data_IF_129487515511
#
_entry.id   IF_129487515511
#
_cell.length_a   1.000
_cell.length_b   1.000
_cell.length_c   1.000
_cell.angle_alpha   90.00
_cell.angle_beta   90.00
_cell.angle_gamma   90.00
#
_symmetry.space_group_name_H-M   'P 1'
#
loop_
_entity.id
_entity.type
_entity.pdbx_description
1 polymer ?
#
# COMPACT_ATOMS: atom_id res chain seq x y z
N UNK A 1 -28.55 -3.93 -62.31
CA UNK A 1 -28.80 -5.13 -61.05
C UNK A 1 -28.03 -3.83 -60.07
N UNK A 2 -28.87 -3.96 -58.59
CA UNK A 2 -29.02 -3.74 -57.94
C UNK A 2 -27.91 -4.62 -56.90
N UNK A 3 -26.95 -4.79 -56.20
CA UNK A 3 -26.88 -6.46 -55.77
C UNK A 3 -27.94 -6.11 -54.22
N UNK A 4 -28.42 -7.24 -54.05
CA UNK A 4 -29.28 -7.45 -52.53
C UNK A 4 -28.12 -7.09 -51.49
N UNK A 5 -28.74 -6.46 -50.86
CA UNK A 5 -28.21 -6.18 -49.53
C UNK A 5 -28.71 -7.20 -48.51
N UNK A 6 -27.38 -8.09 -48.00
CA UNK A 6 -27.81 -9.35 -46.86
C UNK A 6 -27.47 -8.49 -45.72
N UNK A 7 -28.92 -9.07 -45.05
CA UNK A 7 -29.10 -8.74 -43.59
C UNK A 7 -28.68 -9.22 -42.28
N UNK A 8 -28.56 -8.60 -41.29
CA UNK A 8 -28.16 -9.47 -40.36
C UNK A 8 -28.72 -10.82 -39.35
N UNK A 9 -28.60 -11.56 -39.44
CA UNK A 9 -29.32 -12.60 -38.94
C UNK A 9 -29.95 -12.49 -37.30
N UNK A 10 -30.90 -13.11 -37.06
CA UNK A 10 -30.71 -13.41 -35.36
C UNK A 10 -30.03 -13.82 -34.48
N UNK A 11 -29.39 -15.04 -35.00
CA UNK A 11 -28.58 -15.98 -34.98
C UNK A 11 -27.20 -15.70 -34.75
N UNK A 12 -26.97 -14.66 -35.69
CA UNK A 12 -25.20 -13.54 -35.90
C UNK A 12 -25.48 -12.73 -34.13
N UNK A 13 -26.65 -11.48 -34.48
CA UNK A 13 -26.87 -11.20 -33.17
C UNK A 13 -26.78 -11.69 -32.04
N UNK A 14 -27.24 -13.16 -31.89
CA UNK A 14 -27.42 -13.89 -30.11
C UNK A 14 -25.81 -14.25 -29.91
N UNK A 15 -24.61 -14.68 -31.15
CA UNK A 15 -24.14 -14.83 -30.73
C UNK A 15 -22.80 -14.25 -30.47
N UNK A 16 -22.93 -12.92 -30.84
CA UNK A 16 -22.24 -11.32 -30.47
C UNK A 16 -22.23 -11.07 -29.20
N UNK A 17 -23.21 -11.47 -28.55
CA UNK A 17 -24.19 -10.85 -27.52
C UNK A 17 -23.33 -12.11 -26.42
N UNK A 18 -23.52 -13.32 -26.50
CA UNK A 18 -23.04 -14.31 -26.10
C UNK A 18 -21.63 -14.31 -25.98
N UNK A 19 -20.58 -13.95 -27.18
CA UNK A 19 -19.20 -13.54 -27.45
C UNK A 19 -18.96 -12.40 -25.88
N UNK A 20 -19.33 -11.12 -26.61
CA UNK A 20 -19.18 -10.21 -25.49
C UNK A 20 -19.43 -10.61 -23.92
N UNK A 21 -20.46 -10.94 -23.78
CA UNK A 21 -20.76 -11.49 -22.00
C UNK A 21 -19.43 -12.23 -21.67
N UNK A 22 -18.85 -12.93 -22.25
CA UNK A 22 -18.06 -13.94 -21.49
C UNK A 22 -17.37 -13.30 -21.64
N UNK A 23 -16.35 -12.28 -22.78
CA UNK A 23 -14.99 -12.12 -22.51
C UNK A 23 -15.25 -11.03 -21.62
N UNK A 24 -16.03 -10.25 -21.35
CA UNK A 24 -16.70 -9.02 -20.26
C UNK A 24 -16.39 -9.37 -18.84
N UNK A 25 -16.93 -10.53 -18.66
CA UNK A 25 -16.78 -11.69 -17.35
C UNK A 25 -15.39 -11.54 -16.91
N UNK A 26 -14.41 -11.90 -17.76
CA UNK A 26 -12.99 -12.55 -17.70
C UNK A 26 -12.36 -10.63 -17.32
N UNK A 27 -12.57 -10.17 -17.98
CA UNK A 27 -12.17 -8.38 -18.03
C UNK A 27 -12.00 -7.93 -16.88
N UNK A 28 -13.35 -8.48 -15.95
CA UNK A 28 -13.08 -7.47 -15.10
C UNK A 28 -12.75 -7.74 -13.73
N UNK A 29 -12.06 -9.69 -13.42
CA UNK A 29 -11.27 -9.89 -12.41
C UNK A 29 -9.95 -9.38 -12.58
N UNK A 30 -9.44 -9.36 -13.54
CA UNK A 30 -7.84 -9.31 -14.00
C UNK A 30 -7.93 -7.00 -13.64
N UNK A 31 -9.07 -5.75 -13.91
CA UNK A 31 -9.30 -5.16 -13.09
C UNK A 31 -8.59 -4.98 -11.84
N UNK A 32 -9.31 -5.70 -11.19
CA UNK A 32 -9.47 -5.75 -9.76
C UNK A 32 -7.80 -5.80 -9.19
N UNK A 33 -7.09 -6.87 -9.19
CA UNK A 33 -6.06 -7.17 -9.18
C UNK A 33 -5.16 -6.48 -9.82
N UNK A 34 -4.95 -5.55 -10.74
CA UNK A 34 -4.07 -4.67 -11.53
C UNK A 34 -3.91 -3.33 -10.40
N UNK A 35 -5.37 -3.05 -10.00
CA UNK A 35 -5.40 -1.85 -8.77
C UNK A 35 -4.52 -1.96 -8.17
N UNK A 36 -4.93 -3.07 -6.90
CA UNK A 36 -4.27 -3.48 -6.02
C UNK A 36 -2.45 -3.45 -6.16
N UNK A 37 -2.08 -3.95 -6.97
CA UNK A 37 -0.73 -4.14 -7.10
C UNK A 37 -0.18 -2.14 -7.59
N UNK A 38 -1.28 -1.84 -8.49
CA UNK A 38 -0.78 -0.24 -8.61
C UNK A 38 -0.44 0.65 -7.05
N UNK A 39 -1.35 0.52 -6.38
CA UNK A 39 -1.65 1.12 -5.08
C UNK A 39 -0.62 0.42 -4.40
N UNK A 40 -0.32 -0.52 -4.09
CA UNK A 40 0.96 -1.74 -3.34
C UNK A 40 1.91 -0.98 -3.38
N UNK A 41 2.28 -0.81 -4.90
CA UNK A 41 3.48 -0.45 -5.32
C UNK A 41 4.15 1.71 -5.51
N UNK A 42 2.56 1.94 -4.80
CA UNK A 42 2.58 3.47 -4.31
C UNK A 42 3.09 3.26 -3.05
N UNK A 43 2.71 2.64 -2.00
CA UNK A 43 2.59 2.50 -0.75
C UNK A 43 4.32 1.95 -0.66
N UNK A 44 4.79 0.98 -1.27
CA UNK A 44 6.56 0.34 -1.55
C UNK A 44 7.15 1.83 -1.52
N UNK A 45 6.79 2.48 -2.21
CA UNK A 45 7.37 3.67 -2.87
C UNK A 45 7.75 4.91 -1.81
N UNK A 46 6.38 5.14 -1.54
CA UNK A 46 6.41 5.98 0.03
C UNK A 46 6.81 6.15 1.23
N UNK A 47 7.20 4.46 1.52
CA UNK A 47 7.77 3.79 2.82
C UNK A 47 9.34 3.77 2.37
N UNK A 48 9.12 3.57 1.01
CA UNK A 48 11.01 3.47 0.82
C UNK A 48 11.83 4.84 1.05
N UNK A 49 11.26 6.37 0.91
CA UNK A 49 11.41 7.27 0.32
C UNK A 49 11.42 7.96 1.85
N UNK A 50 10.37 7.94 2.97
CA UNK A 50 10.44 8.31 4.11
C UNK A 50 11.10 7.21 4.96
N UNK A 51 11.02 6.16 4.87
CA UNK A 51 11.70 5.39 6.15
C UNK A 51 12.96 5.40 5.45
N UNK A 52 13.88 5.64 4.62
CA UNK A 52 15.04 5.71 4.67
C UNK A 52 15.73 7.14 5.26
N UNK A 53 15.21 8.28 5.39
CA UNK A 53 15.16 9.53 6.10
C UNK A 53 15.01 9.31 7.72
N UNK A 54 13.32 8.31 8.04
CA UNK A 54 13.51 8.35 9.22
C UNK A 54 14.18 7.13 10.11
N UNK A 55 14.87 6.20 9.19
CA UNK A 55 15.86 4.70 9.55
C UNK A 55 17.32 5.11 10.04
N UNK A 56 17.30 6.97 9.36
CA UNK A 56 19.38 7.38 10.04
C UNK A 56 19.36 7.06 11.44
N UNK A 57 18.12 8.08 12.11
CA UNK A 57 18.57 8.34 13.39
C UNK A 57 17.52 7.81 14.31
N UNK A 58 16.47 6.99 13.74
CA UNK A 58 14.84 6.28 14.36
C UNK A 58 14.22 7.28 15.71
N UNK A 59 14.06 8.09 15.34
CA UNK A 59 13.54 9.28 16.09
C UNK A 59 12.07 8.91 17.40
N UNK A 60 12.93 9.00 18.57
CA UNK A 60 12.06 8.28 19.45
C UNK A 60 10.45 9.56 19.56
N UNK A 61 9.75 9.75 19.72
CA UNK A 61 8.12 10.40 19.84
C UNK A 61 8.41 10.82 21.67
N UNK A 62 8.49 11.76 21.83
CA UNK A 62 7.84 12.03 23.46
C UNK A 62 6.91 11.02 24.04
N UNK A 63 6.21 10.54 23.67
CA UNK A 63 5.61 9.57 24.00
C UNK A 63 6.23 8.39 24.51
N UNK A 64 7.37 8.06 23.96
CA UNK A 64 7.95 7.20 24.07
C UNK A 64 8.00 6.04 23.20
N UNK A 65 8.40 4.71 23.38
CA UNK A 65 8.14 3.64 22.45
C UNK A 65 7.06 3.00 22.13
N UNK A 66 7.08 2.97 21.10
CA UNK A 66 5.19 2.18 20.29
C UNK A 66 5.61 2.63 19.17
N UNK A 67 4.18 2.29 18.59
CA UNK A 67 3.84 2.32 17.42
C UNK A 67 2.74 3.67 16.99
N UNK A 68 2.96 4.28 16.28
CA UNK A 68 2.27 5.85 15.80
C UNK A 68 2.26 5.73 14.11
N UNK A 69 0.87 6.46 14.29
CA UNK A 69 0.84 7.16 12.79
C UNK A 69 2.22 7.91 12.04
N UNK A 70 2.05 7.52 10.73
CA UNK A 70 3.55 8.65 10.50
C UNK A 70 2.96 9.99 10.55
N UNK A 71 1.80 11.25 10.50
CA UNK A 71 1.16 11.92 10.60
C UNK A 71 1.55 12.80 12.34
N UNK A 72 1.51 12.00 12.88
CA UNK A 72 1.77 12.56 14.33
C UNK A 72 3.50 12.61 14.42
N UNK A 73 3.93 11.55 13.77
CA UNK A 73 5.66 11.39 14.10
C UNK A 73 6.29 12.85 13.30
N UNK A 74 5.64 12.80 12.16
CA UNK A 74 6.16 14.18 11.33
C UNK A 74 5.43 15.38 11.87
N UNK A 75 4.65 15.57 12.41
CA UNK A 75 4.08 16.51 13.20
C UNK A 75 5.25 17.11 13.89
N UNK A 76 5.40 15.87 15.13
CA UNK A 76 6.35 16.21 16.33
C UNK A 76 7.58 16.64 15.85
N UNK A 77 8.00 15.80 14.80
CA UNK A 77 9.68 16.22 13.83
C UNK A 77 9.15 17.91 13.61
N UNK A 78 8.47 18.32 13.07
CA UNK A 78 8.39 19.42 12.37
C UNK A 78 8.59 20.22 13.32
N UNK A 79 7.94 20.33 14.75
CA UNK A 79 7.82 20.97 16.04
C UNK A 79 8.94 21.37 16.54
N UNK A 80 9.71 20.36 16.75
CA UNK A 80 11.21 20.56 17.12
C UNK A 80 12.10 20.62 16.14
N UNK A 81 12.05 20.63 15.19
CA UNK A 81 12.78 20.88 13.62
C UNK A 81 12.41 21.39 12.82
N UNK A 82 12.21 22.74 12.71
CA UNK A 82 11.33 23.63 11.81
C UNK A 82 12.01 23.23 10.55
N UNK A 83 13.24 22.78 10.12
CA UNK A 83 14.16 23.05 9.01
C UNK A 83 13.20 21.21 8.30
N UNK A 84 12.41 20.85 8.93
CA UNK A 84 11.89 19.54 8.11
C UNK A 84 10.42 19.73 7.54
N UNK A 85 10.04 21.04 7.52
CA UNK A 85 8.54 21.41 7.27
C UNK A 85 8.29 21.39 5.87
N UNK A 86 9.40 21.88 4.74
CA UNK A 86 9.53 21.52 3.87
C UNK A 86 9.22 20.14 3.15
N UNK A 87 9.99 18.59 3.95
CA UNK A 87 10.09 18.01 3.54
C UNK A 87 8.63 17.21 4.02
N UNK A 88 8.30 17.22 5.10
CA UNK A 88 6.94 16.19 5.64
C UNK A 88 5.54 17.27 5.88
N UNK A 89 5.62 18.37 5.20
CA UNK A 89 4.41 19.08 4.79
C UNK A 89 3.80 18.40 3.93
N UNK A 90 4.11 17.37 2.77
CA UNK A 90 3.48 16.51 1.88
C UNK A 90 3.86 15.20 2.51
N UNK A 91 3.22 15.00 3.54
CA UNK A 91 3.31 13.31 3.97
C UNK A 91 2.12 12.65 2.83
N UNK A 92 3.24 11.28 2.07
CA UNK A 92 2.14 10.38 1.58
C UNK A 92 1.46 9.80 2.74
N UNK A 93 0.18 9.14 1.98
CA UNK A 93 -0.86 8.62 2.84
C UNK A 93 -1.59 7.81 2.22
N UNK A 94 -1.70 6.40 2.54
CA UNK A 94 -2.42 5.27 1.66
C UNK A 94 -3.30 5.84 1.05
N UNK A 95 -3.01 5.03 0.13
CA UNK A 95 -4.25 5.15 -1.36
C UNK A 95 -5.16 4.90 -1.08
N UNK A 96 -5.90 4.16 -0.14
CA UNK A 96 -7.36 3.60 0.16
C UNK A 96 -7.55 3.91 1.25
N UNK A 97 -7.15 3.92 2.02
CA UNK A 97 -7.10 4.65 3.54
C UNK A 97 -7.24 5.98 4.07
N UNK A 98 -5.77 6.35 3.52
CA UNK A 98 -5.25 7.25 3.98
C UNK A 98 -6.38 9.15 3.96
N UNK A 99 -6.13 9.93 4.90
CA UNK A 99 -6.96 10.80 4.77
C UNK A 99 -6.26 11.88 5.81
N UNK A 100 -6.95 12.96 5.75
CA UNK A 100 -6.59 14.45 6.30
C UNK A 100 -5.59 14.09 7.74
N UNK A 101 -6.13 13.29 8.74
CA UNK A 101 -5.83 12.94 10.05
C UNK A 101 -4.99 12.03 9.86
N UNK A 102 -4.96 10.71 9.10
CA UNK A 102 -4.24 9.45 9.44
C UNK A 102 -3.56 8.91 8.17
N UNK A 103 -2.38 8.61 7.83
CA UNK A 103 -1.36 8.73 6.56
C UNK A 103 -2.02 6.85 6.78
N UNK A 104 -2.16 6.35 7.50
CA UNK A 104 -2.02 5.04 7.51
C UNK A 104 -0.87 4.16 7.30
N UNK A 105 -0.05 4.56 7.41
CA UNK A 105 1.71 4.39 7.37
C UNK A 105 1.80 4.26 8.96
N UNK A 106 2.21 3.15 9.64
CA UNK A 106 2.57 3.21 11.00
C UNK A 106 4.48 3.27 11.15
N UNK A 107 4.79 3.84 12.28
CA UNK A 107 5.85 3.64 12.52
C UNK A 107 6.38 3.56 13.64
N UNK A 108 7.14 2.38 14.06
CA UNK A 108 7.04 1.27 15.09
C UNK A 108 8.85 1.95 15.79
N UNK A 109 9.12 2.39 17.04
CA UNK A 109 10.16 2.79 17.16
C UNK A 109 10.19 1.73 18.76
N UNK A 110 11.37 1.14 19.13
CA UNK A 110 12.06 1.04 20.32
C UNK A 110 13.27 1.84 21.23
N UNK A 111 13.26 1.60 22.43
CA UNK A 111 14.27 2.35 22.94
C UNK A 111 15.61 1.59 22.71
N UNK A 112 15.85 0.85 21.60
CA UNK A 112 17.63 0.78 21.65
C UNK A 112 17.58 1.62 20.04
N UNK A 113 16.77 2.22 20.08
CA UNK A 113 17.00 2.96 18.39
C UNK A 113 16.61 2.03 17.11
N UNK A 114 16.42 1.31 17.75
CA UNK A 114 15.46 0.92 15.69
C UNK A 114 14.02 1.39 16.08
N UNK A 115 14.08 1.08 14.40
CA UNK A 115 12.21 1.86 13.59
C UNK A 115 12.41 1.53 12.89
N UNK A 116 10.76 0.64 12.07
CA UNK A 116 10.25 0.10 11.10
C UNK A 116 9.04 1.53 10.83
N UNK A 117 9.32 1.55 9.42
CA UNK A 117 8.14 2.52 8.73
C UNK A 117 7.18 1.03 7.95
N UNK A 118 6.01 1.39 7.80
CA UNK A 118 5.15 -0.14 7.67
C UNK A 118 4.14 0.66 6.86
N UNK A 119 3.06 -0.14 6.09
CA UNK A 119 1.92 -0.41 5.54
C UNK A 119 1.37 -1.62 5.53
N UNK A 120 0.20 -1.78 5.60
CA UNK A 120 -0.59 -3.44 5.04
C UNK A 120 -0.89 -3.41 3.75
N UNK A 121 -0.80 -4.02 3.31
CA UNK A 121 -0.58 -4.73 1.45
C UNK A 121 -2.08 -4.48 0.77
N UNK A 122 -2.64 -5.38 0.01
CA UNK A 122 -3.98 -5.00 -0.64
C UNK A 122 -3.49 -6.57 -1.48
N UNK A 123 -2.64 -6.80 -2.00
CA UNK A 123 -2.30 -7.50 -3.45
C UNK A 123 -1.91 -8.97 -2.23
N UNK A 124 -2.96 -9.68 -2.32
CA UNK A 124 -3.10 -11.18 -1.45
C UNK A 124 -1.89 -12.03 -1.84
N UNK A 125 -1.49 -11.63 -3.14
CA UNK A 125 -0.21 -12.68 -3.45
C UNK A 125 0.72 -12.04 -3.96
N UNK A 126 1.39 -11.13 -3.28
CA UNK A 126 2.42 -10.79 -2.43
C UNK A 126 3.55 -11.63 -2.13
N UNK A 127 4.74 -11.61 -2.41
CA UNK A 127 5.65 -12.67 -2.26
C UNK A 127 6.26 -12.08 -0.90
N UNK A 128 6.35 -12.87 0.28
CA UNK A 128 6.73 -13.01 1.44
C UNK A 128 8.17 -12.90 1.70
N UNK A 129 8.80 -11.76 1.90
CA UNK A 129 10.74 -11.87 1.90
C UNK A 129 10.85 -12.09 3.42
N UNK A 130 10.24 -11.87 4.63
CA UNK A 130 10.99 -11.10 5.06
C UNK A 130 10.06 -12.67 6.29
N UNK A 131 10.81 -14.07 6.09
CA UNK A 131 10.07 -15.49 6.95
C UNK A 131 9.89 -15.52 8.14
N UNK A 132 10.87 -14.96 8.81
CA UNK A 132 11.12 -15.00 10.25
C UNK A 132 10.40 -14.09 10.66
N UNK A 133 9.59 -13.28 10.72
CA UNK A 133 8.44 -11.98 11.23
C UNK A 133 7.51 -12.68 10.55
N UNK A 134 5.71 -12.32 12.06
CA UNK A 134 4.86 -12.63 12.23
C UNK A 134 4.40 -11.38 12.04
N UNK A 135 4.92 -10.26 12.63
CA UNK A 135 4.63 -8.92 12.81
C UNK A 135 5.45 -7.72 12.56
N UNK A 136 5.36 -6.63 11.92
CA UNK A 136 6.34 -5.38 11.86
C UNK A 136 7.03 -5.38 13.08
N UNK A 137 8.01 -4.89 12.98
CA UNK A 137 9.08 -4.79 14.00
C UNK A 137 10.11 -4.15 13.90
N UNK A 138 10.32 -3.13 14.78
CA UNK A 138 11.29 -2.17 14.75
C UNK A 138 12.73 -3.00 15.03
N UNK A 139 13.68 -2.58 13.58
CA UNK A 139 15.00 -3.71 13.92
C UNK A 139 14.94 -4.90 12.63
N UNK A 140 13.55 -4.97 12.00
CA UNK A 140 13.16 -6.39 11.57
C UNK A 140 13.63 -6.32 10.12
N UNK A 141 14.80 -5.43 9.33
CA UNK A 141 14.96 -5.23 8.19
C UNK A 141 13.98 -5.16 6.91
N UNK A 142 14.19 -4.96 5.92
CA UNK A 142 13.16 -4.42 4.95
C UNK A 142 12.90 -5.68 4.00
N UNK A 143 11.19 -5.52 3.77
CA UNK A 143 10.79 -6.09 3.04
C UNK A 143 9.16 -6.65 2.95
N UNK A 144 8.23 -7.73 2.72
CA UNK A 144 7.08 -8.00 2.82
C UNK A 144 7.38 -9.36 4.49
N UNK A 145 6.56 -9.32 4.99
CA UNK A 145 6.01 -9.73 6.11
C UNK A 145 4.90 -10.36 6.17
N UNK A 146 4.37 -11.61 6.58
CA UNK A 146 3.16 -12.36 6.75
C UNK A 146 2.69 -11.98 8.04
N UNK A 147 1.35 -11.15 8.64
CA UNK A 147 1.15 -10.96 9.92
C UNK A 147 0.27 -11.94 10.54
N UNK A 148 -0.20 -11.97 11.71
CA UNK A 148 -1.29 -12.94 12.04
C UNK A 148 -2.86 -12.86 12.24
N UNK A 149 -3.31 -11.34 11.14
CA UNK A 149 -4.05 -11.19 11.45
C UNK A 149 -4.42 -10.00 9.97
N UNK A 150 -5.35 -9.93 9.42
CA UNK A 150 -6.01 -9.05 8.48
C UNK A 150 -5.96 -7.39 8.69
N UNK A 151 -5.07 -6.74 8.52
CA UNK A 151 -4.80 -5.57 8.36
C UNK A 151 -5.45 -4.85 7.71
N UNK A 152 -5.76 -3.44 8.02
CA UNK A 152 -6.85 -2.47 7.17
C UNK A 152 -7.09 -2.30 5.78
N UNK A 153 -6.14 -2.87 4.94
CA UNK A 153 -6.05 -3.04 3.31
C UNK A 153 -6.84 -4.09 2.99
N UNK A 154 -7.58 -4.69 3.92
CA UNK A 154 -7.70 -6.60 3.48
C UNK A 154 -7.01 -7.58 3.44
N UNK A 155 -5.74 -7.22 3.70
CA UNK A 155 -4.87 -8.81 3.77
C UNK A 155 -4.28 -9.17 5.18
N UNK A 156 -3.28 -9.86 5.41
CA UNK A 156 -1.96 -10.53 6.45
C UNK A 156 -0.85 -9.94 5.77
N UNK A 157 -0.76 -8.97 4.55
CA UNK A 157 0.29 -8.74 3.98
C UNK A 157 1.26 -7.38 4.68
N UNK A 158 2.60 -7.12 4.99
CA UNK A 158 2.63 -6.05 5.25
C UNK A 158 4.52 -5.95 4.68
N UNK A 159 4.41 -4.39 4.30
CA UNK A 159 5.55 -4.03 3.96
C UNK A 159 6.30 -3.22 4.59
N UNK A 160 7.40 -3.70 5.27
CA UNK A 160 8.50 -2.41 6.20
C UNK A 160 9.64 -2.26 5.59
N UNK A 161 10.11 -1.23 6.02
CA UNK A 161 11.12 -0.71 6.23
C UNK A 161 12.04 -0.41 6.84
N UNK A 162 12.96 -1.20 8.08
CA UNK A 162 13.97 -0.49 8.53
C UNK A 162 15.21 -0.42 8.64
N UNK A 163 16.15 0.07 9.73
CA UNK A 163 17.63 0.02 10.20
C UNK A 163 17.65 -1.39 11.18
#
# INVERSE_FOLDING_TARGET
>A
MLPKKSGFTLIELLVIIAIIGTLASIVLVYLVAGRDKARDARRKADIAQIGRFLSLSCYLPQAGPGEYDLALVANELITQNPQYQSFLNNLPRDPKMGNDSETYYRYIVNDSNRCALYANLEYANEPVTLTNLTEPTAGGGQGVLKGNAVGWNGTDLYFQFSN
#
